data_IF_186842242471
#
_entry.id   IF_186842242471
#
_cell.length_a   1.000
_cell.length_b   1.000
_cell.length_c   1.000
_cell.angle_alpha   90.00
_cell.angle_beta   90.00
_cell.angle_gamma   90.00
#
_symmetry.space_group_name_H-M   'P 1'
#
loop_
_entity.id
_entity.type
_entity.pdbx_description
1 polymer ?
#
# COMPACT_ATOMS: atom_id res chain seq x y z
N UNK A 1 7.47 14.33 87.69
CA UNK A 1 8.07 15.47 88.38
C UNK A 1 8.19 16.31 87.08
N UNK A 2 6.93 17.46 87.20
CA UNK A 2 7.07 18.74 86.32
C UNK A 2 7.47 18.80 84.72
N UNK A 3 6.23 19.28 84.17
CA UNK A 3 6.07 20.35 83.70
C UNK A 3 7.00 21.01 82.69
N UNK A 4 6.44 21.29 81.35
CA UNK A 4 6.11 22.50 81.05
C UNK A 4 5.33 22.70 79.48
N UNK A 5 4.25 23.00 79.36
CA UNK A 5 3.27 23.23 78.15
C UNK A 5 4.03 24.43 77.22
N UNK A 6 4.47 24.68 76.09
CA UNK A 6 4.27 25.80 75.08
C UNK A 6 3.38 25.85 74.30
N UNK A 7 2.17 26.54 73.94
CA UNK A 7 1.45 26.38 72.89
C UNK A 7 2.33 27.80 72.21
N UNK A 8 2.39 27.14 70.84
CA UNK A 8 2.67 28.91 69.35
C UNK A 8 1.50 28.26 68.20
N UNK A 9 0.58 29.41 68.09
CA UNK A 9 -0.27 29.19 67.79
C UNK A 9 -0.20 29.38 65.88
N UNK A 10 -1.25 28.91 65.26
CA UNK A 10 -1.78 28.73 64.11
C UNK A 10 -1.44 29.88 63.15
N UNK A 11 -0.80 29.85 62.21
CA UNK A 11 -1.18 30.89 60.91
C UNK A 11 -1.37 29.64 59.24
N UNK A 12 -2.95 29.62 59.10
CA UNK A 12 -3.18 28.88 57.82
C UNK A 12 -2.78 29.76 57.22
N UNK A 13 -1.60 29.88 56.04
CA UNK A 13 -1.53 30.01 55.14
C UNK A 13 -2.57 29.22 53.81
N UNK A 14 -3.94 29.74 53.19
CA UNK A 14 -4.30 28.98 52.22
C UNK A 14 -3.59 29.36 50.85
N UNK A 15 -2.81 28.56 50.67
CA UNK A 15 -2.33 28.57 48.91
C UNK A 15 -3.53 27.80 48.22
N UNK A 16 -3.77 28.95 47.23
CA UNK A 16 -4.52 28.87 46.49
C UNK A 16 -4.12 27.68 44.95
N UNK A 17 -4.18 26.89 45.24
CA UNK A 17 -3.24 25.80 44.23
C UNK A 17 -4.66 26.01 42.74
N UNK A 18 -3.98 26.61 41.95
CA UNK A 18 -4.44 27.19 40.24
C UNK A 18 -4.38 25.65 39.90
N UNK A 19 -5.44 25.48 39.36
CA UNK A 19 -6.33 24.39 38.31
C UNK A 19 -5.32 24.79 37.19
N UNK A 20 -4.03 23.72 36.86
CA UNK A 20 -3.45 24.06 35.90
C UNK A 20 -3.89 23.15 34.78
N UNK A 21 -5.01 23.85 34.07
CA UNK A 21 -6.03 23.46 32.42
C UNK A 21 -4.60 22.31 32.18
N UNK A 22 -4.74 21.35 32.07
CA UNK A 22 -4.55 20.16 31.00
C UNK A 22 -5.12 20.38 29.73
N UNK A 23 -4.27 20.71 28.83
CA UNK A 23 -4.09 20.74 27.70
C UNK A 23 -4.48 19.64 27.26
N UNK A 24 -5.90 18.86 27.32
CA UNK A 24 -6.35 17.95 26.38
C UNK A 24 -5.75 18.03 25.16
N UNK A 25 -5.04 17.55 24.16
CA UNK A 25 -4.41 17.54 22.62
C UNK A 25 -5.79 17.09 22.47
N UNK A 26 -6.62 17.68 21.90
CA UNK A 26 -7.36 17.28 20.69
C UNK A 26 -6.56 17.12 19.71
N UNK A 27 -6.03 15.97 19.36
CA UNK A 27 -5.76 15.73 18.01
C UNK A 27 -6.57 16.06 17.05
N UNK A 28 -6.83 16.77 16.71
CA UNK A 28 -7.45 17.48 15.53
C UNK A 28 -6.75 16.35 14.21
N UNK A 29 -7.97 15.46 13.99
CA UNK A 29 -7.86 14.94 12.77
C UNK A 29 -8.05 16.11 12.16
N UNK A 30 -6.83 15.74 10.78
CA UNK A 30 -6.96 16.81 10.08
C UNK A 30 -8.39 16.18 8.93
N UNK A 31 -9.01 17.00 8.43
CA UNK A 31 -10.28 16.53 7.53
C UNK A 31 -9.77 16.58 6.32
N UNK A 32 -8.57 16.83 6.17
CA UNK A 32 -8.09 16.75 4.63
C UNK A 32 -8.19 15.39 3.81
N UNK A 33 -7.89 15.52 2.77
CA UNK A 33 -7.98 14.41 1.78
C UNK A 33 -6.56 13.83 2.34
N UNK A 34 -6.54 11.86 2.23
CA UNK A 34 -6.27 11.20 2.75
C UNK A 34 -4.49 11.19 1.29
N UNK A 35 -3.61 11.46 2.25
CA UNK A 35 -2.38 11.74 1.02
C UNK A 35 -1.68 9.97 1.28
N UNK A 36 -1.41 9.98 0.06
CA UNK A 36 -0.47 8.51 -0.19
C UNK A 36 0.30 7.94 0.59
N UNK A 37 1.30 9.19 1.78
CA UNK A 37 1.95 8.87 2.61
C UNK A 37 0.70 7.83 3.68
N UNK A 38 -0.36 8.47 3.97
CA UNK A 38 -1.19 8.10 5.09
C UNK A 38 -1.92 6.72 4.99
N UNK A 39 -1.99 6.39 3.24
CA UNK A 39 -2.34 4.75 2.94
C UNK A 39 -1.10 4.12 3.13
N UNK A 40 -0.37 4.06 2.85
CA UNK A 40 1.05 3.08 2.84
C UNK A 40 1.19 2.15 3.90
N UNK A 41 0.47 1.33 3.90
CA UNK A 41 -0.01 0.35 4.43
C UNK A 41 0.90 -0.61 4.40
N UNK A 42 2.20 -1.44 4.28
CA UNK A 42 3.33 -2.43 4.38
C UNK A 42 3.83 -2.11 2.41
N UNK A 43 3.82 -1.42 1.79
CA UNK A 43 3.83 -1.01 0.59
C UNK A 43 5.38 -1.72 0.29
N UNK A 44 5.67 -2.47 -0.70
CA UNK A 44 6.88 -3.19 -1.26
C UNK A 44 7.31 -2.06 -2.38
N UNK A 45 8.24 -1.67 -2.19
CA UNK A 45 9.15 -0.79 -3.14
C UNK A 45 10.05 -1.41 -4.18
N UNK A 46 9.80 -0.85 -5.08
CA UNK A 46 10.74 -1.21 -6.41
C UNK A 46 11.57 -0.38 -7.10
N UNK A 47 12.77 -0.47 -6.47
CA UNK A 47 13.86 0.82 -7.07
C UNK A 47 14.14 0.92 -5.56
N UNK A 48 15.30 2.14 -5.87
CA UNK A 48 15.85 2.94 -4.50
C UNK A 48 14.67 4.00 -3.82
N UNK A 49 14.27 3.79 -2.83
CA UNK A 49 13.56 4.33 -1.64
C UNK A 49 13.74 5.62 -1.65
N UNK A 50 14.95 6.26 -2.14
CA UNK A 50 15.23 7.80 -1.94
C UNK A 50 15.23 8.28 -3.60
N UNK A 51 14.80 7.59 -4.41
CA UNK A 51 14.43 8.37 -6.35
C UNK A 51 13.30 9.48 -5.58
N UNK A 52 14.00 10.09 -6.86
CA UNK A 52 13.49 11.44 -6.69
C UNK A 52 11.77 11.82 -7.18
N UNK A 53 11.05 10.86 -7.77
CA UNK A 53 10.12 10.59 -7.94
C UNK A 53 9.30 9.11 -7.29
N UNK A 54 7.97 9.02 -7.01
CA UNK A 54 7.44 7.62 -6.54
C UNK A 54 6.47 7.75 -7.52
N UNK A 55 6.19 6.61 -8.08
CA UNK A 55 5.32 5.98 -9.15
C UNK A 55 3.86 4.83 -8.56
N UNK A 56 2.87 5.74 -8.06
CA UNK A 56 2.34 4.20 -7.41
C UNK A 56 1.14 3.99 -8.46
N UNK A 57 0.78 2.68 -8.32
CA UNK A 57 -0.42 2.05 -9.11
C UNK A 57 -1.17 1.02 -8.48
N UNK A 58 -2.56 2.00 -8.38
CA UNK A 58 -3.76 0.93 -7.90
C UNK A 58 -4.15 0.04 -8.69
N UNK A 59 -3.97 -1.72 -8.70
CA UNK A 59 -4.09 -2.13 -9.88
C UNK A 59 -4.57 -3.47 -9.11
N UNK A 60 -5.35 -4.71 -9.88
CA UNK A 60 -5.93 -5.99 -10.06
C UNK A 60 -4.96 -6.96 -11.06
N UNK A 61 -4.72 -7.95 -10.25
CA UNK A 61 -4.83 -9.54 -11.18
C UNK A 61 -5.73 -9.89 -12.05
N UNK A 62 -6.67 -9.90 -11.29
CA UNK A 62 -7.68 -10.06 -12.06
C UNK A 62 -8.06 -9.10 -13.33
N UNK A 63 -7.75 -7.78 -13.40
CA UNK A 63 -8.13 -6.65 -14.24
C UNK A 63 -7.88 -6.83 -15.67
N UNK A 64 -8.26 -6.97 -16.61
CA UNK A 64 -7.81 -7.32 -18.13
C UNK A 64 -6.76 -6.16 -18.46
N UNK A 65 -7.65 -4.65 -17.96
CA UNK A 65 -6.65 -3.82 -18.26
C UNK A 65 -5.19 -3.34 -17.69
N UNK A 66 -5.23 -4.00 -16.26
CA UNK A 66 -3.95 -3.91 -16.17
C UNK A 66 -2.73 -4.74 -16.22
N UNK A 67 -3.15 -5.90 -16.89
CA UNK A 67 -2.60 -6.89 -17.72
C UNK A 67 -1.99 -6.18 -18.96
N UNK A 68 -2.86 -5.08 -19.60
CA UNK A 68 -2.41 -4.70 -20.83
C UNK A 68 -1.37 -3.77 -20.48
N UNK A 69 -1.88 -3.25 -19.53
CA UNK A 69 -0.52 -1.98 -18.82
C UNK A 69 0.52 -2.87 -18.45
N UNK A 70 0.57 -3.61 -17.77
CA UNK A 70 1.91 -4.57 -17.29
C UNK A 70 2.68 -5.27 -18.66
N UNK A 71 1.84 -5.82 -19.45
CA UNK A 71 2.31 -6.24 -20.83
C UNK A 71 3.06 -5.16 -21.84
N UNK A 72 2.65 -3.50 -22.00
CA UNK A 72 3.09 -2.42 -22.61
C UNK A 72 3.83 -1.54 -21.98
N UNK A 73 2.87 -1.15 -21.18
CA UNK A 73 3.79 0.05 -19.83
C UNK A 73 5.14 -0.41 -18.96
N UNK A 74 4.71 -1.35 -18.08
CA UNK A 74 5.44 -2.11 -17.30
C UNK A 74 7.23 -2.06 -17.53
N UNK A 75 7.18 -2.61 -18.66
CA UNK A 75 8.59 -2.69 -19.13
C UNK A 75 9.28 -1.05 -19.00
N UNK A 76 9.24 -0.10 -19.57
CA UNK A 76 9.22 1.44 -19.40
C UNK A 76 9.44 1.92 -17.99
N UNK A 77 8.84 1.35 -17.27
CA UNK A 77 8.60 1.58 -15.71
C UNK A 77 9.81 1.12 -14.82
N UNK A 78 10.21 -0.41 -15.49
CA UNK A 78 11.05 -1.24 -14.86
C UNK A 78 12.45 -0.17 -15.17
N UNK A 79 12.36 -0.06 -16.42
CA UNK A 79 13.85 0.68 -17.46
C UNK A 79 14.00 2.14 -16.04
N UNK A 80 13.41 2.81 -15.93
CA UNK A 80 13.43 4.08 -15.27
C UNK A 80 13.22 3.58 -14.04
N UNK A 81 13.02 2.52 -13.14
CA UNK A 81 13.37 2.39 -11.55
C UNK A 81 15.08 1.84 -11.65
N UNK A 82 15.16 1.14 -12.51
CA UNK A 82 16.89 0.80 -12.95
C UNK A 82 17.83 1.91 -13.41
N UNK A 83 17.00 3.16 -13.74
CA UNK A 83 17.91 4.22 -14.13
C UNK A 83 18.07 5.29 -12.56
N UNK A 84 16.89 5.07 -11.57
CA UNK A 84 16.85 5.74 -10.38
C UNK A 84 16.02 6.80 -10.46
N UNK A 85 15.44 6.88 -11.85
CA UNK A 85 14.62 8.32 -11.98
C UNK A 85 13.35 8.05 -11.03
N UNK A 86 12.97 6.71 -10.46
CA UNK A 86 11.54 6.55 -10.36
C UNK A 86 11.87 5.75 -9.12
N UNK A 87 10.90 5.57 -7.88
CA UNK A 87 10.59 4.48 -7.14
C UNK A 87 9.06 3.84 -7.73
N UNK A 88 8.96 2.29 -7.63
CA UNK A 88 7.80 2.57 -8.12
C UNK A 88 6.89 1.10 -6.99
N UNK A 89 5.47 1.47 -6.77
CA UNK A 89 5.02 1.02 -5.33
C UNK A 89 3.41 0.33 -6.24
N UNK A 90 3.31 -0.94 -5.85
CA UNK A 90 2.36 -1.90 -6.40
C UNK A 90 1.16 -1.82 -5.37
N UNK A 91 0.08 -1.21 -4.96
CA UNK A 91 -0.82 -0.98 -4.47
C UNK A 91 -2.13 -1.83 -4.90
N UNK A 92 -2.67 -3.15 -4.23
CA UNK A 92 -3.31 -4.15 -4.30
C UNK A 92 -5.18 -3.49 -4.08
N UNK A 93 -5.73 -3.47 -5.74
CA UNK A 93 -7.37 -3.00 -5.15
C UNK A 93 -7.99 -4.04 -6.19
N UNK A 94 -8.33 -5.47 -5.30
CA UNK A 94 -8.64 -6.18 -5.65
C UNK A 94 -10.23 -6.15 -6.41
N UNK A 95 -10.45 -6.58 -7.97
CA UNK A 95 -11.36 -6.48 -8.98
C UNK A 95 -12.17 -7.75 -9.19
N UNK A 96 -13.54 -8.27 -9.43
CA UNK A 96 -13.58 -9.51 -9.70
C UNK A 96 -13.35 -10.07 -10.05
N UNK A 97 -13.26 -11.64 -9.77
CA UNK A 97 -13.68 -12.17 -9.17
C UNK A 97 -12.76 -11.89 -7.77
N UNK A 98 -13.20 -11.18 -6.26
CA UNK A 98 -12.44 -10.44 -5.52
C UNK A 98 -11.96 -11.43 -4.39
N UNK A 99 -12.29 -12.16 -3.87
CA UNK A 99 -12.16 -13.43 -3.46
C UNK A 99 -10.51 -14.21 -4.13
N UNK A 100 -10.69 -14.06 -5.63
CA UNK A 100 -9.12 -14.79 -6.23
C UNK A 100 -8.30 -13.93 -6.23
N UNK A 101 -8.88 -12.56 -6.57
CA UNK A 101 -7.44 -11.59 -6.44
C UNK A 101 -6.89 -11.74 -5.00
N UNK A 102 -7.82 -11.53 -4.00
CA UNK A 102 -7.05 -11.17 -2.59
C UNK A 102 -5.83 -12.24 -2.27
N UNK A 103 -6.51 -13.69 -3.15
CA UNK A 103 -6.35 -14.81 -2.93
C UNK A 103 -4.57 -14.79 -3.55
N UNK A 104 -4.29 -14.53 -4.53
CA UNK A 104 -3.61 -14.10 -5.29
C UNK A 104 -2.20 -13.13 -4.76
N UNK A 105 -2.85 -12.12 -4.06
CA UNK A 105 -1.80 -10.97 -3.67
C UNK A 105 -1.81 -11.58 -2.46
N UNK A 106 -2.45 -12.57 -1.61
CA UNK A 106 -1.52 -12.82 -0.45
C UNK A 106 -0.75 -13.94 -0.91
N UNK A 107 -0.20 -14.57 -2.02
CA UNK A 107 0.55 -15.30 -2.36
C UNK A 107 1.34 -14.68 -2.49
N UNK A 108 1.27 -13.35 -3.03
CA UNK A 108 2.88 -12.49 -3.49
C UNK A 108 3.03 -11.83 -2.33
N UNK A 109 2.55 -11.33 -1.09
CA UNK A 109 2.75 -10.93 0.20
C UNK A 109 3.79 -11.93 0.76
N UNK A 110 3.33 -12.92 1.11
CA UNK A 110 3.29 -14.06 2.11
C UNK A 110 5.02 -14.88 1.08
N UNK A 111 4.96 -14.51 -0.31
CA UNK A 111 6.94 -14.70 -1.18
C UNK A 111 7.49 -13.85 -0.57
N UNK A 112 7.13 -12.78 0.19
CA UNK A 112 8.28 -11.89 0.85
C UNK A 112 8.53 -10.50 0.09
N UNK A 113 9.12 -9.52 0.54
CA UNK A 113 9.24 -8.16 -0.26
C UNK A 113 9.94 -8.49 -1.57
N UNK A 114 10.72 -9.43 -1.43
CA UNK A 114 12.16 -9.92 -2.15
C UNK A 114 11.18 -10.59 -3.99
N UNK A 115 10.80 -10.96 -3.76
CA UNK A 115 9.71 -12.10 -4.86
C UNK A 115 8.50 -11.52 -4.63
N UNK A 116 7.95 -10.62 -4.29
CA UNK A 116 6.84 -9.62 -4.09
C UNK A 116 6.44 -9.33 -5.60
N UNK A 117 6.58 -8.39 -6.50
CA UNK A 117 7.11 -7.99 -7.63
C UNK A 117 7.11 -9.07 -8.99
N UNK A 118 8.06 -10.55 -8.42
CA UNK A 118 7.98 -11.62 -9.29
C UNK A 118 6.55 -12.46 -9.30
N UNK A 119 6.09 -12.30 -8.27
CA UNK A 119 5.00 -12.75 -8.15
C UNK A 119 3.61 -12.34 -8.76
N UNK A 120 3.82 -10.73 -8.82
CA UNK A 120 2.97 -10.13 -9.93
C UNK A 120 3.26 -10.35 -11.55
N UNK A 121 4.85 -10.36 -11.30
CA UNK A 121 4.83 -10.52 -12.95
C UNK A 121 4.64 -12.14 -13.24
N UNK A 122 4.41 -12.99 -12.52
CA UNK A 122 3.63 -14.10 -12.56
C UNK A 122 2.18 -14.40 -13.44
N UNK A 123 1.38 -13.68 -12.50
CA UNK A 123 0.15 -13.14 -12.76
C UNK A 123 -0.36 -13.01 -14.18
N UNK A 124 0.65 -11.64 -13.92
CA UNK A 124 0.08 -10.89 -15.09
C UNK A 124 0.76 -11.35 -16.89
N UNK A 125 1.83 -11.90 -17.06
CA UNK A 125 2.33 -12.86 -18.03
C UNK A 125 1.47 -14.21 -18.18
N UNK A 126 1.31 -14.60 -17.14
CA UNK A 126 -0.08 -15.65 -17.41
C UNK A 126 -1.48 -16.17 -17.40
N UNK A 127 -1.82 -13.74 -17.28
CA UNK A 127 -3.18 -13.40 -17.01
C UNK A 127 -4.25 -14.15 -17.90
N UNK A 128 -3.78 -14.98 -19.11
CA UNK A 128 -4.79 -15.41 -19.55
C UNK A 128 -5.47 -16.61 -19.26
N UNK A 129 -4.24 -17.55 -18.56
CA UNK A 129 -4.50 -18.54 -18.45
C UNK A 129 -4.90 -18.86 -17.10
N UNK A 130 -4.55 -17.79 -15.98
CA UNK A 130 -4.84 -17.43 -14.96
C UNK A 130 -6.60 -17.14 -14.81
N UNK A 131 -7.55 -16.44 -16.23
CA UNK A 131 -8.91 -15.93 -16.33
C UNK A 131 -9.23 -17.52 -17.15
N UNK A 132 -8.42 -18.32 -17.45
CA UNK A 132 -8.81 -19.88 -18.14
C UNK A 132 -9.37 -20.59 -16.30
N UNK A 133 -8.34 -20.22 -15.68
CA UNK A 133 -8.58 -21.40 -14.37
C UNK A 133 -9.55 -20.71 -13.72
N UNK A 134 -10.12 -19.44 -14.02
CA UNK A 134 -11.18 -18.91 -13.00
C UNK A 134 -12.21 -19.11 -13.55
N UNK A 135 -12.55 -19.03 -14.49
CA UNK A 135 -13.88 -19.70 -15.68
C UNK A 135 -13.98 -21.34 -15.36
N UNK A 136 -12.70 -21.81 -15.31
CA UNK A 136 -13.01 -23.46 -14.87
C UNK A 136 -13.21 -23.95 -13.55
N UNK A 137 -12.77 -22.91 -12.85
CA UNK A 137 -12.98 -22.85 -11.23
C UNK A 137 -11.34 -23.81 -10.52
N UNK A 138 -10.79 -23.97 -11.44
CA UNK A 138 -9.05 -24.11 -11.37
C UNK A 138 -8.52 -23.33 -10.83
N UNK A 139 -8.56 -22.17 -10.26
CA UNK A 139 -8.16 -20.81 -10.00
C UNK A 139 -7.07 -21.03 -8.66
N UNK A 140 -7.77 -21.72 -8.12
CA UNK A 140 -6.87 -22.46 -6.63
C UNK A 140 -6.06 -23.06 -6.60
N UNK A 141 -5.83 -23.66 -7.67
CA UNK A 141 -4.83 -24.66 -8.48
C UNK A 141 -3.33 -24.03 -8.85
N UNK A 142 -3.76 -23.13 -9.97
CA UNK A 142 -3.12 -22.36 -9.84
C UNK A 142 -2.17 -21.33 -9.21
N UNK A 143 -3.40 -20.94 -8.52
CA UNK A 143 -2.64 -19.67 -6.91
C UNK A 143 -1.64 -20.54 -6.17
N UNK A 144 -1.82 -22.24 -5.39
CA UNK A 144 -0.88 -23.42 -5.38
C UNK A 144 0.29 -23.46 -6.08
N UNK A 145 -0.17 -23.59 -7.79
CA UNK A 145 1.38 -23.79 -8.35
C UNK A 145 1.72 -22.74 -8.16
N UNK A 146 1.86 -21.18 -8.34
CA UNK A 146 2.25 -20.49 -8.54
C UNK A 146 3.35 -20.06 -6.96
N UNK A 147 2.44 -20.06 -5.55
CA UNK A 147 2.95 -20.15 -4.37
C UNK A 147 4.07 -21.18 -4.32
N UNK A 148 3.85 -22.65 -4.56
CA UNK A 148 5.23 -23.39 -4.15
C UNK A 148 6.56 -22.82 -5.07
N UNK A 149 6.65 -22.44 -6.41
CA UNK A 149 7.34 -22.05 -7.20
C UNK A 149 8.34 -21.20 -6.11
N UNK A 150 7.88 -20.09 -5.30
CA UNK A 150 8.42 -19.46 -4.32
C UNK A 150 8.35 -20.12 -2.83
N UNK A 151 8.50 -21.21 -2.79
CA UNK A 151 8.72 -21.73 -1.95
C UNK A 151 7.47 -22.19 -0.62
N UNK A 152 6.36 -21.83 -0.95
CA UNK A 152 5.26 -21.68 0.05
C UNK A 152 4.73 -23.37 -0.40
N UNK A 153 4.39 -23.80 0.60
CA UNK A 153 3.61 -24.78 0.79
C UNK A 153 2.62 -25.00 0.93
N UNK A 154 1.74 -25.99 0.60
CA UNK A 154 0.13 -26.56 0.96
C UNK A 154 -0.21 -25.96 2.31
N UNK A 155 0.40 -25.75 3.44
CA UNK A 155 0.18 -25.47 4.57
C UNK A 155 0.65 -23.68 4.87
N UNK A 156 1.45 -22.85 4.38
CA UNK A 156 1.87 -22.12 4.34
C UNK A 156 0.99 -21.17 3.43
N UNK A 157 0.58 -21.89 1.88
CA UNK A 157 -0.69 -21.16 1.09
C UNK A 157 -2.05 -21.16 1.77
N UNK A 158 -2.64 -22.15 3.11
CA UNK A 158 -3.42 -21.60 3.32
C UNK A 158 -3.49 -21.23 4.83
N UNK A 159 -2.49 -20.63 5.60
CA UNK A 159 -2.00 -19.76 6.50
C UNK A 159 -2.43 -18.43 5.61
N UNK A 160 -1.01 -18.07 4.33
CA UNK A 160 -1.41 -16.45 3.44
C UNK A 160 -2.74 -16.46 3.70
N UNK A 161 -3.78 -17.29 2.86
CA UNK A 161 -5.04 -17.21 2.28
C UNK A 161 -5.79 -17.16 3.32
N UNK A 162 -5.92 -16.98 4.42
CA UNK A 162 -6.38 -16.67 6.03
C UNK A 162 -6.02 -15.93 6.91
N UNK A 163 -5.17 -15.42 6.51
CA UNK A 163 -3.84 -14.06 7.21
C UNK A 163 -5.61 -13.26 7.50
N UNK A 164 -5.92 -12.64 8.49
CA UNK A 164 -6.78 -11.75 8.57
C UNK A 164 -6.15 -10.53 8.56
N UNK A 165 -5.24 -9.77 9.11
CA UNK A 165 -4.48 -9.04 9.68
C UNK A 165 -3.98 -8.64 7.75
N UNK A 166 -3.38 -9.57 7.06
CA UNK A 166 -3.12 -9.07 5.46
C UNK A 166 -4.24 -8.56 4.83
N UNK A 167 -5.50 -9.46 5.26
CA UNK A 167 -6.96 -8.87 4.58
C UNK A 167 -6.87 -7.75 5.32
N UNK A 168 -7.10 -7.72 6.86
CA UNK A 168 -7.01 -6.26 6.76
C UNK A 168 -6.27 -4.98 6.20
N UNK A 169 -5.56 -5.26 6.09
CA UNK A 169 -4.30 -3.98 5.17
C UNK A 169 -4.73 -3.95 4.10
N UNK A 170 -4.70 -4.97 3.46
CA UNK A 170 -5.26 -4.79 2.11
C UNK A 170 -6.91 -3.86 1.86
N UNK A 171 -7.59 -4.37 2.68
CA UNK A 171 -9.29 -3.60 2.58
C UNK A 171 -9.19 -2.01 3.41
N UNK A 172 -7.46 -1.53 3.83
CA UNK A 172 -7.40 -0.30 4.79
C UNK A 172 -6.60 0.23 3.23
N UNK A 173 -5.64 -0.50 2.28
CA UNK A 173 -5.31 0.31 1.27
C UNK A 173 -6.63 0.47 0.10
N UNK A 174 -7.52 -0.36 0.09
CA UNK A 174 -8.20 -0.27 -0.53
C UNK A 174 -9.22 1.13 -0.73
N UNK A 175 -9.72 1.44 0.65
CA UNK A 175 -10.62 2.20 1.63
C UNK A 175 -9.84 3.89 0.99
N UNK A 176 -8.28 3.63 1.18
CA UNK A 176 -7.70 4.87 0.92
C UNK A 176 -7.75 5.11 -0.43
N UNK A 177 -7.13 4.37 -1.20
CA UNK A 177 -7.42 4.73 -2.58
C UNK A 177 -8.96 5.15 -3.05
N UNK A 178 -10.23 4.56 -2.43
CA UNK A 178 -11.30 5.10 -2.92
C UNK A 178 -11.24 6.88 -2.38
N UNK A 179 -11.01 6.97 -1.19
CA UNK A 179 -10.61 8.10 -0.63
C UNK A 179 -10.06 9.08 -1.36
N UNK A 180 -9.05 8.78 -2.13
CA UNK A 180 -7.99 9.57 -3.38
C UNK A 180 -8.57 9.15 -4.59
N UNK A 181 -9.95 9.18 -4.92
CA UNK A 181 -10.68 8.75 -5.85
C UNK A 181 -10.83 7.70 -6.68
N UNK A 182 -9.75 6.30 -6.76
CA UNK A 182 -9.76 5.65 -7.14
C UNK A 182 -10.80 4.64 -7.01
N UNK A 183 -11.81 4.64 -8.57
CA UNK A 183 -12.94 4.22 -9.15
C UNK A 183 -12.65 3.25 -10.17
N UNK A 184 -11.40 2.87 -10.50
CA UNK A 184 -11.17 2.05 -11.38
C UNK A 184 -9.21 1.87 -12.03
N UNK A 185 -9.00 0.26 -12.35
CA UNK A 185 -7.51 -0.26 -12.27
C UNK A 185 -7.35 -0.59 -13.95
N UNK A 186 -5.94 -0.10 -13.97
CA UNK A 186 -5.13 0.41 -13.42
C UNK A 186 -5.49 2.23 -12.99
N UNK A 187 -5.24 2.82 -11.98
CA UNK A 187 -4.88 4.09 -11.75
C UNK A 187 -3.74 4.26 -11.32
N UNK A 188 -3.14 5.14 -11.87
CA UNK A 188 -1.69 5.99 -11.21
C UNK A 188 -1.58 7.24 -10.81
N UNK A 189 -0.70 7.43 -9.77
CA UNK A 189 -0.64 8.40 -8.93
C UNK A 189 1.11 8.53 -9.60
N UNK A 190 1.68 9.72 -9.80
CA UNK A 190 2.74 10.25 -9.16
C UNK A 190 3.01 11.38 -8.84
N UNK A 191 3.96 11.24 -7.50
CA UNK A 191 4.57 11.83 -6.11
C UNK A 191 3.05 12.45 -5.90
N UNK A 192 1.76 11.75 -5.81
CA UNK A 192 0.84 11.97 -5.33
C UNK A 192 -0.48 12.90 -6.06
N UNK A 193 0.36 13.18 -7.26
CA UNK A 193 -0.99 13.76 -8.39
C UNK A 193 -1.22 12.30 -9.10
N UNK A 194 -2.82 11.81 -9.30
CA UNK A 194 -3.28 11.22 -9.92
C UNK A 194 -2.96 11.69 -11.86
N UNK A 195 -2.28 10.65 -12.56
CA UNK A 195 -2.15 10.82 -13.98
C UNK A 195 -3.49 10.37 -15.12
N UNK A 196 -2.96 11.11 -15.79
CA UNK A 196 -4.62 11.21 -16.96
C UNK A 196 -4.51 9.58 -17.65
N UNK A 197 -5.21 9.38 -19.06
CA UNK A 197 -4.95 8.48 -19.85
C UNK A 197 -3.56 8.61 -20.84
N UNK A 198 -3.16 9.61 -20.69
CA UNK A 198 -1.87 9.46 -21.41
C UNK A 198 -0.47 8.59 -20.87
N UNK A 199 -0.56 8.66 -19.47
CA UNK A 199 0.71 7.54 -18.88
C UNK A 199 0.25 6.34 -19.25
N UNK A 200 -0.61 5.48 -19.96
CA UNK A 200 -0.81 4.51 -20.19
C UNK A 200 -0.78 3.99 -21.62
N UNK A 201 0.27 4.52 -21.87
CA UNK A 201 1.14 4.22 -23.10
C UNK A 201 2.87 4.29 -22.97
N UNK A 202 4.01 3.66 -23.37
CA UNK A 202 5.01 4.10 -23.07
C UNK A 202 5.21 5.16 -23.03
N UNK A 203 5.12 5.67 -24.63
CA UNK A 203 5.72 7.28 -24.98
C UNK A 203 5.42 8.07 -23.73
N UNK A 204 3.79 7.95 -23.99
CA UNK A 204 2.67 8.95 -22.61
C UNK A 204 3.78 8.82 -21.01
N UNK A 205 4.25 7.34 -20.28
CA UNK A 205 5.20 7.52 -19.12
C UNK A 205 6.08 8.11 -19.71
N UNK A 206 7.11 7.98 -20.09
CA UNK A 206 7.83 8.29 -20.39
C UNK A 206 7.78 10.02 -20.19
N UNK A 207 7.13 10.72 -21.26
CA UNK A 207 6.97 11.66 -21.39
C UNK A 207 6.14 12.76 -19.90
N UNK A 208 5.58 11.99 -18.63
CA UNK A 208 5.37 12.28 -17.89
C UNK A 208 6.23 12.11 -16.68
N UNK A 209 6.87 11.07 -17.06
CA UNK A 209 8.53 11.10 -15.84
C UNK A 209 9.45 11.85 -16.17
N UNK A 210 9.92 12.20 -17.73
CA UNK A 210 10.57 13.19 -17.94
C UNK A 210 10.46 14.98 -17.43
N UNK A 211 8.32 14.85 -17.71
CA UNK A 211 8.90 16.56 -17.45
C UNK A 211 8.35 16.62 -15.99
N UNK A 212 8.31 15.49 -14.98
CA UNK A 212 7.97 15.76 -13.56
C UNK A 212 9.80 16.06 -13.07
N UNK A 213 10.68 14.98 -13.39
CA UNK A 213 12.12 15.24 -13.27
C UNK A 213 12.47 16.34 -13.73
N UNK A 214 12.34 17.24 -14.82
CA UNK A 214 12.81 18.52 -15.54
C UNK A 214 12.36 19.50 -14.49
N UNK A 215 10.80 19.63 -13.66
CA UNK A 215 10.27 20.13 -12.60
C UNK A 215 11.16 20.15 -11.30
N UNK A 216 11.78 19.04 -11.28
CA UNK A 216 12.59 19.65 -9.86
C UNK A 216 13.87 20.36 -9.96
N UNK A 217 14.54 20.48 -10.90
CA UNK A 217 15.79 21.25 -11.29
C UNK A 217 15.48 22.98 -11.27
#
# INVERSE_FOLDING_TARGET
MTMLRAFITSVAALTLTSCGNGSGGTSTQDDGPATLDEIAIGDVIMGDPAAPLTLVEYASITCGACGQFHATVMPVIKDRVDAGDINFIFREFPTAPAEIATAGFAVARCAGADDYYDVLDEFYDNQQDFFNAIRSGSAGDMLRDIASEYGINNAGFRECTRDRELFSSMMETVRGGEELGVTHTPTLFLNGAQLGNEARTPDGMNAVIDAALAALD
#
